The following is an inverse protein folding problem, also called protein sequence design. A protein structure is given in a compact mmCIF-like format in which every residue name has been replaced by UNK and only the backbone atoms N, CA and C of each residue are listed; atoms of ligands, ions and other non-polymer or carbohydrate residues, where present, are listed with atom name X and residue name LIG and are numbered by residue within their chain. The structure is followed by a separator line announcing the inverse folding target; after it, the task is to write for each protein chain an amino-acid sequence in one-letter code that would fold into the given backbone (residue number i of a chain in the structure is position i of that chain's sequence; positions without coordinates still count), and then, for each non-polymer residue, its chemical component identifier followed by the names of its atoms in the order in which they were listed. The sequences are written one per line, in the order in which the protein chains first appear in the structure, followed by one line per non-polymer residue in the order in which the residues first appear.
data_IF_800769861664
#
_entry.id   IF_800769861664
#
_cell.length_a   1.000
_cell.length_b   1.000
_cell.length_c   1.000
_cell.angle_alpha   90.00
_cell.angle_beta   90.00
_cell.angle_gamma   90.00
#
_symmetry.space_group_name_H-M   'P 1'
#
loop_
_entity.id
_entity.type
_entity.pdbx_description
1 polymer ?
#
# COMPACT_ATOMS: atom_id res chain seq x y z
N UNK A 1 -22.49 -13.21 -24.68
CA UNK A 1 -21.27 -13.40 -24.42
C UNK A 1 -21.41 -12.21 -23.58
N UNK A 2 -21.54 -12.63 -22.02
CA UNK A 2 -20.87 -12.25 -20.70
C UNK A 2 -19.33 -11.66 -20.93
N UNK A 3 -18.32 -10.77 -21.91
CA UNK A 3 -17.26 -10.47 -20.96
C UNK A 3 -16.92 -10.16 -19.37
N UNK A 4 -16.84 -10.64 -19.16
CA UNK A 4 -16.49 -9.74 -17.74
C UNK A 4 -15.02 -10.12 -17.44
N UNK A 5 -15.07 -8.58 -17.58
CA UNK A 5 -13.83 -7.86 -17.70
C UNK A 5 -13.72 -7.55 -16.06
N UNK A 6 -12.96 -8.62 -15.61
CA UNK A 6 -11.72 -8.71 -14.71
C UNK A 6 -11.14 -7.81 -15.17
N UNK A 7 -11.23 -6.47 -14.24
CA UNK A 7 -10.58 -5.39 -14.35
C UNK A 7 -9.07 -5.81 -13.58
N UNK A 8 -8.14 -6.09 -14.60
CA UNK A 8 -6.73 -6.80 -14.70
C UNK A 8 -6.03 -6.04 -13.91
N UNK A 9 -5.51 -6.63 -12.05
CA UNK A 9 -5.16 -5.67 -11.52
C UNK A 9 -3.61 -5.38 -11.88
N UNK A 10 -3.46 -3.87 -12.26
CA UNK A 10 -2.25 -3.38 -12.52
C UNK A 10 -0.79 -4.02 -11.44
N UNK A 11 -1.47 -3.56 -10.37
CA UNK A 11 -0.44 -3.40 -9.25
C UNK A 11 -0.67 -4.99 -8.26
N UNK A 12 0.01 -5.76 -8.04
CA UNK A 12 -0.02 -6.45 -6.59
C UNK A 12 0.94 -6.64 -5.76
N UNK A 13 0.62 -6.27 -4.44
CA UNK A 13 1.34 -6.04 -3.49
C UNK A 13 1.74 -6.66 -2.08
N UNK A 14 2.80 -6.99 -1.39
CA UNK A 14 2.39 -7.69 -0.63
C UNK A 14 3.59 -6.78 0.50
N UNK A 15 3.41 -7.06 2.07
CA UNK A 15 4.49 -6.21 2.88
C UNK A 15 5.23 -7.18 3.18
N UNK A 16 7.23 -7.24 3.18
CA UNK A 16 7.93 -8.17 3.91
C UNK A 16 8.37 -7.24 4.73
N UNK A 17 8.68 -8.72 5.94
CA UNK A 17 9.31 -8.30 7.24
C UNK A 17 10.46 -8.27 6.97
N UNK A 18 11.37 -7.32 7.15
CA UNK A 18 12.66 -7.53 6.80
C UNK A 18 13.25 -6.77 8.22
N UNK A 19 13.48 -7.61 9.30
CA UNK A 19 14.00 -7.47 10.99
C UNK A 19 13.62 -5.94 11.64
N UNK A 20 14.26 -5.27 11.08
CA UNK A 20 14.28 -4.05 11.70
C UNK A 20 12.80 -3.13 11.32
N UNK A 21 12.48 -3.25 9.85
CA UNK A 21 11.29 -2.53 9.01
C UNK A 21 10.36 -3.42 8.04
N UNK A 22 9.18 -3.33 7.96
CA UNK A 22 8.19 -3.83 7.01
C UNK A 22 8.17 -3.59 5.85
N UNK A 23 8.84 -3.23 4.61
CA UNK A 23 8.84 -2.75 3.49
C UNK A 23 7.38 -2.90 2.65
N UNK A 24 7.32 -2.39 1.43
CA UNK A 24 6.27 -2.69 0.74
C UNK A 24 6.66 -3.01 -0.18
N UNK A 25 6.39 -4.63 -0.77
CA UNK A 25 6.70 -4.81 -2.36
C UNK A 25 5.73 -4.76 -3.50
N UNK A 26 5.98 -3.83 -4.23
CA UNK A 26 4.79 -3.43 -5.00
C UNK A 26 5.15 -4.41 -6.75
N UNK A 27 4.53 -4.93 -7.15
CA UNK A 27 4.69 -5.78 -8.36
C UNK A 27 3.96 -4.87 -9.78
N UNK A 28 4.74 -4.60 -10.93
CA UNK A 28 3.63 -4.59 -11.82
C UNK A 28 3.44 -5.53 -12.52
N UNK A 29 2.13 -5.95 -13.30
CA UNK A 29 2.04 -7.11 -13.47
C UNK A 29 1.64 -6.83 -14.96
N UNK A 30 1.39 -5.70 -15.43
CA UNK A 30 1.01 -5.22 -16.22
C UNK A 30 2.39 -4.99 -17.84
N UNK A 31 2.20 -5.05 -19.21
CA UNK A 31 3.10 -4.89 -19.81
C UNK A 31 3.46 -3.11 -19.99
N UNK A 32 3.04 -2.57 -19.54
CA UNK A 32 3.09 -1.18 -19.82
C UNK A 32 4.10 -0.49 -18.36
N UNK A 33 4.76 0.18 -18.36
CA UNK A 33 5.73 0.90 -17.78
C UNK A 33 4.43 1.83 -16.93
N UNK A 34 4.55 2.23 -15.71
CA UNK A 34 3.50 2.76 -14.78
C UNK A 34 4.42 4.51 -14.02
N UNK A 35 4.01 5.27 -14.42
CA UNK A 35 5.25 6.60 -14.37
C UNK A 35 4.43 6.93 -12.21
N UNK A 36 5.29 7.97 -11.79
CA UNK A 36 4.45 8.41 -10.95
C UNK A 36 3.85 7.53 -9.56
N UNK A 37 4.20 6.55 -9.29
CA UNK A 37 3.36 5.39 -8.44
C UNK A 37 3.63 5.67 -7.08
N UNK A 38 2.76 6.15 -6.48
CA UNK A 38 2.11 6.97 -5.52
C UNK A 38 1.07 6.27 -4.33
N UNK A 39 1.49 5.44 -3.39
CA UNK A 39 0.45 4.76 -1.89
C UNK A 39 0.14 5.84 -1.06
N UNK A 40 -1.49 6.29 -1.72
CA UNK A 40 -1.84 7.46 -1.26
C UNK A 40 -2.78 7.50 0.32
N UNK A 41 -3.30 6.33 0.68
CA UNK A 41 -3.16 5.67 2.18
C UNK A 41 -3.28 4.17 2.63
N UNK A 42 -3.07 3.95 3.41
CA UNK A 42 -3.09 2.63 4.38
C UNK A 42 -4.31 2.49 5.22
N UNK A 43 -5.39 2.02 5.24
CA UNK A 43 -6.18 1.89 6.46
C UNK A 43 -5.64 0.92 7.53
N UNK A 44 -5.20 1.77 8.32
CA UNK A 44 -5.38 0.59 9.46
C UNK A 44 -6.26 0.34 9.88
N UNK A 45 -7.99 -0.84 10.28
CA UNK A 45 -8.44 -0.92 11.04
C UNK A 45 -8.16 -1.34 12.65
N UNK A 46 -8.66 -0.12 13.28
CA UNK A 46 -8.40 -0.60 14.38
C UNK A 46 -9.31 -0.35 15.75
N UNK A 47 -9.75 -1.51 16.15
CA UNK A 47 -10.53 -1.95 17.51
C UNK A 47 -10.34 -0.95 18.39
N UNK A 48 -9.95 -0.26 18.60
CA UNK A 48 -9.31 0.70 19.86
C UNK A 48 -9.71 2.03 19.63
N UNK A 49 -10.72 2.04 18.73
CA UNK A 49 -11.40 3.26 18.61
C UNK A 49 -12.50 3.79 19.32
N UNK A 50 -13.46 3.74 20.88
CA UNK A 50 -14.77 3.86 21.01
C UNK A 50 -15.49 4.31 20.10
N UNK A 51 -16.43 3.11 18.97
CA UNK A 51 -17.22 4.58 17.84
C UNK A 51 -16.71 4.16 16.65
N UNK A 52 -15.81 3.68 16.31
CA UNK A 52 -15.25 3.48 15.08
C UNK A 52 -14.87 3.92 13.86
N UNK A 53 -14.04 5.40 14.92
CA UNK A 53 -13.66 6.33 14.25
C UNK A 53 -12.30 5.93 13.00
N UNK A 54 -11.99 6.67 12.17
CA UNK A 54 -10.49 6.46 11.12
C UNK A 54 -9.46 6.39 12.34
N UNK A 55 -8.76 5.49 11.75
CA UNK A 55 -7.46 5.71 13.14
C UNK A 55 -6.58 6.73 12.66
N UNK A 56 -5.87 7.08 13.74
CA UNK A 56 -5.42 8.30 13.88
C UNK A 56 -3.76 8.23 13.45
N UNK A 57 -3.55 6.81 13.19
CA UNK A 57 -2.12 6.82 12.28
C UNK A 57 -2.44 6.73 10.98
N UNK A 58 -1.63 7.38 9.96
CA UNK A 58 -1.33 7.40 8.65
C UNK A 58 0.34 6.86 8.50
N UNK A 59 0.29 5.83 7.42
CA UNK A 59 1.54 5.72 6.72
C UNK A 59 1.72 5.79 5.91
N UNK A 60 2.89 6.55 5.16
CA UNK A 60 3.21 7.03 4.32
C UNK A 60 4.37 6.29 3.77
N UNK A 61 3.82 5.88 2.28
CA UNK A 61 5.37 5.04 1.65
C UNK A 61 5.75 6.51 0.78
N UNK A 62 7.42 6.10 0.46
CA UNK A 62 8.00 7.26 -0.68
C UNK A 62 7.46 6.56 -1.97
N UNK A 63 7.50 8.36 -2.85
CA UNK A 63 6.90 7.81 -3.99
C UNK A 63 7.74 7.09 -5.12
N UNK A 64 7.39 6.63 -6.01
CA UNK A 64 8.30 5.69 -6.99
C UNK A 64 8.35 6.49 -8.46
N UNK A 65 8.96 7.01 -8.85
CA UNK A 65 9.23 7.43 -10.33
C UNK A 65 8.61 7.08 -10.89
N UNK A 66 8.77 5.68 -11.17
CA UNK A 66 8.63 4.74 -12.08
C UNK A 66 8.66 2.96 -11.90
N UNK A 67 7.50 1.90 -12.50
CA UNK A 67 7.69 0.77 -11.96
C UNK A 67 7.68 0.18 -13.40
N UNK A 68 8.66 -0.48 -13.99
CA UNK A 68 8.49 -1.03 -15.16
C UNK A 68 7.65 -2.73 -15.33
N UNK A 69 7.34 -2.60 -16.92
CA UNK A 69 6.53 -4.22 -16.82
C UNK A 69 7.16 -4.92 -15.84
N UNK A 70 6.55 -6.19 -15.62
CA UNK A 70 7.05 -7.26 -14.71
C UNK A 70 8.08 -7.19 -13.72
N UNK A 71 7.83 -5.86 -13.45
CA UNK A 71 8.85 -5.34 -12.53
C UNK A 71 8.50 -4.86 -10.73
N UNK A 72 9.62 -4.90 -9.97
CA UNK A 72 9.31 -5.08 -8.42
C UNK A 72 9.99 -3.87 -7.84
N UNK A 73 9.32 -2.89 -7.22
CA UNK A 73 9.67 -1.66 -6.40
C UNK A 73 9.83 -2.26 -4.82
N UNK A 74 10.15 -1.92 -4.07
CA UNK A 74 10.41 -2.10 -2.87
C UNK A 74 10.13 -0.71 -2.37
N UNK A 75 9.43 -0.10 -1.27
CA UNK A 75 8.70 0.90 -0.93
C UNK A 75 9.67 0.94 0.21
N UNK A 76 10.49 1.73 0.79
CA UNK A 76 10.15 2.51 2.30
C UNK A 76 8.79 3.00 2.76
N UNK A 77 8.67 3.33 3.65
CA UNK A 77 7.40 4.17 4.56
C UNK A 77 7.84 4.94 5.63
N UNK A 78 7.08 6.04 6.23
CA UNK A 78 7.58 6.03 7.33
C UNK A 78 5.70 6.86 8.65
N UNK A 79 5.80 6.34 9.34
CA UNK A 79 4.70 6.40 9.84
C UNK A 79 4.07 8.09 10.72
N UNK A 80 3.49 8.31 10.02
CA UNK A 80 2.89 10.05 10.73
C UNK A 80 1.42 9.84 11.62
N UNK A 81 1.57 10.01 12.80
CA UNK A 81 0.57 10.28 13.58
C UNK A 81 0.27 12.04 13.70
N UNK A 82 -0.82 11.95 14.02
CA UNK A 82 -1.26 13.42 14.02
C UNK A 82 -0.73 14.68 13.21
N UNK A 83 -0.07 13.96 12.00
CA UNK A 83 0.43 15.04 11.37
C UNK A 83 2.25 14.72 11.24
N UNK A 84 2.79 14.54 12.41
CA UNK A 84 4.03 14.31 12.74
C UNK A 84 4.85 13.18 12.43
N UNK A 85 5.94 13.30 12.13
CA UNK A 85 6.83 11.79 11.50
C UNK A 85 7.08 11.17 13.12
N UNK A 86 6.26 9.65 12.85
CA UNK A 86 6.63 9.20 14.11
C UNK A 86 7.91 8.30 14.67
N UNK A 87 8.65 8.34 15.36
CA UNK A 87 10.17 7.82 15.94
C UNK A 87 9.93 6.24 15.94
N UNK A 88 10.79 5.49 15.92
CA UNK A 88 10.86 4.17 15.68
C UNK A 88 10.49 3.39 16.80
N UNK A 89 10.05 3.72 18.04
CA UNK A 89 9.65 3.60 18.98
C UNK A 89 8.52 3.63 19.23
N UNK A 90 7.73 4.38 18.71
CA UNK A 90 6.45 4.47 18.91
C UNK A 90 6.04 4.15 17.19
N UNK A 91 6.32 3.87 16.19
CA UNK A 91 6.37 3.15 15.01
C UNK A 91 5.07 1.99 15.02
N UNK A 92 3.61 2.34 14.52
CA UNK A 92 3.16 1.60 14.41
C UNK A 92 3.05 0.32 13.35
N UNK A 93 4.08 0.40 12.90
CA UNK A 93 4.60 -0.91 11.34
C UNK A 93 4.48 -2.32 12.35
N UNK A 94 4.74 -2.50 13.66
CA UNK A 94 4.60 -3.92 13.89
C UNK A 94 3.05 -4.32 13.53
N UNK A 95 1.94 -3.29 13.90
CA UNK A 95 0.47 -3.70 13.54
C UNK A 95 0.30 -3.84 11.97
N UNK A 96 1.13 -3.83 10.89
CA UNK A 96 1.65 -3.98 9.62
C UNK A 96 2.26 -5.35 9.40
N UNK A 97 2.41 -6.47 10.35
CA UNK A 97 3.09 -7.43 10.61
C UNK A 97 1.83 -8.70 11.09
N UNK A 98 1.67 -9.35 9.93
CA UNK A 98 0.88 -10.30 9.94
C UNK A 98 0.16 -10.19 11.72
N UNK A 99 -1.45 -9.95 11.65
CA UNK A 99 -2.17 -10.25 12.78
C UNK A 99 -2.69 -11.61 12.71
N UNK A 100 -2.43 -13.15 13.13
CA UNK A 100 -2.73 -13.97 13.45
C UNK A 100 -4.00 -13.88 13.12
N UNK A 101 -4.41 -14.52 12.46
CA UNK A 101 -6.54 -14.84 12.28
C UNK A 101 -7.00 -13.81 11.46
N UNK A 102 -6.13 -12.59 11.07
CA UNK A 102 -7.02 -11.27 10.28
C UNK A 102 -6.92 -11.68 9.04
N UNK A 103 -7.47 -11.40 7.73
CA UNK A 103 -7.23 -12.19 6.51
C UNK A 103 -7.34 -10.59 6.36
N UNK A 104 -6.41 -10.30 5.40
CA UNK A 104 -5.99 -9.25 4.47
C UNK A 104 -6.94 -7.56 5.70
N UNK A 105 -6.00 -7.08 6.60
CA UNK A 105 -6.69 -6.14 7.51
C UNK A 105 -6.34 -5.33 6.90
N UNK A 106 -5.63 -5.02 5.55
CA UNK A 106 -5.17 -3.19 4.99
C UNK A 106 -6.03 -3.72 3.68
N UNK A 107 -6.16 -1.95 3.66
CA UNK A 107 -6.28 -1.46 2.11
C UNK A 107 -5.10 -0.54 1.94
N UNK A 108 -4.83 -0.32 0.49
CA UNK A 108 -3.60 0.11 0.06
C UNK A 108 -4.78 0.94 -0.88
N UNK A 109 -4.74 2.18 -1.24
CA UNK A 109 -4.96 3.09 -2.08
C UNK A 109 -4.02 3.24 -2.87
N UNK A 110 -3.76 3.06 -4.43
CA UNK A 110 -2.12 3.15 -5.22
C UNK A 110 -2.56 4.10 -6.61
N UNK A 111 -2.20 5.23 -7.28
CA UNK A 111 -2.13 5.83 -8.03
C UNK A 111 -1.13 5.95 -8.85
N UNK A 112 -1.07 6.02 -10.38
CA UNK A 112 0.35 6.33 -10.92
C UNK A 112 -0.43 6.64 -12.33
N UNK A 113 0.80 7.07 -13.14
CA UNK A 113 0.10 7.91 -14.52
C UNK A 113 0.82 6.62 -15.33
N UNK A 114 -0.51 6.27 -16.86
CA UNK A 114 0.19 4.97 -17.15
C UNK A 114 0.84 5.76 -18.88
N UNK A 115 1.08 5.83 -20.00
CA UNK A 115 1.20 5.78 -20.79
C UNK A 115 0.96 6.96 -21.57
N UNK A 116 -0.55 6.90 -21.81
CA UNK A 116 -1.03 8.08 -22.28
C UNK A 116 -0.71 9.48 -20.95
N UNK A 117 0.15 9.32 -19.98
CA UNK A 117 -0.64 10.71 -19.36
C UNK A 117 -1.65 10.51 -18.53
N UNK A 118 -2.10 9.88 -18.62
CA UNK A 118 -3.27 9.07 -17.29
C UNK A 118 -3.32 8.86 -15.98
N UNK A 119 -3.69 9.59 -15.41
CA UNK A 119 -3.83 9.21 -13.51
C UNK A 119 -4.79 8.20 -13.73
N UNK A 120 -4.28 6.85 -13.11
CA UNK A 120 -5.35 5.50 -12.56
C UNK A 120 -4.71 5.57 -11.37
N UNK A 121 -5.99 4.48 -10.86
CA UNK A 121 -6.11 3.86 -9.25
C UNK A 121 -6.51 3.07 -9.51
N UNK A 122 -5.91 2.34 -8.09
CA UNK A 122 -6.28 1.05 -7.83
C UNK A 122 -6.58 0.93 -6.49
N UNK A 123 -7.34 0.20 -5.69
CA UNK A 123 -7.47 -0.15 -4.53
C UNK A 123 -7.05 -1.54 -4.22
N UNK A 124 -6.06 -1.75 -3.31
CA UNK A 124 -5.66 -3.52 -3.02
C UNK A 124 -5.69 -3.81 -1.84
N UNK A 125 -6.37 -4.70 -1.20
CA UNK A 125 -6.91 -5.21 -0.14
C UNK A 125 -5.57 -6.01 -0.21
N UNK A 126 -4.56 -5.84 1.37
CA UNK A 126 -3.15 -6.47 1.78
C UNK A 126 -3.40 -7.08 2.83
N UNK A 127 -2.11 -7.99 3.26
CA UNK A 127 -2.18 -9.44 4.66
C UNK A 127 -2.55 -10.20 4.45
N UNK A 128 -2.63 -10.95 4.60
CA UNK A 128 -2.21 -12.83 4.78
C UNK A 128 -3.37 -13.20 4.98
#
# INVERSE_FOLDING_TARGET
MTMSNKIEKTFTAKFIDAEARVLLELMNTSDETCKGVEILAVFLKDEETPGGGPSRAHIKFDAVKSVLPKEKAVLSHRTWIDGKPTDAVRDQLERLKVIAGEVKPYVLDISWENWEGKTRYQRIPVGH
#
